data_IF_154228481239
#
_entry.id   IF_154228481239
#
_cell.length_a   1.000
_cell.length_b   1.000
_cell.length_c   1.000
_cell.angle_alpha   90.00
_cell.angle_beta   90.00
_cell.angle_gamma   90.00
#
_symmetry.space_group_name_H-M   'P 1'
#
loop_
_entity.id
_entity.type
_entity.pdbx_description
1 polymer ?
#
# COMPACT_ATOMS: atom_id res chain seq x y z
N UNK A 1 -31.68 5.25 -0.81
CA UNK A 1 -31.99 4.42 0.42
C UNK A 1 -33.04 4.25 0.23
N UNK A 2 -33.25 2.51 0.56
CA UNK A 2 -34.78 2.06 0.46
C UNK A 2 -35.66 2.36 1.64
N UNK A 3 -36.85 2.28 1.56
CA UNK A 3 -37.84 2.56 2.23
C UNK A 3 -37.67 1.62 3.90
N UNK A 4 -38.44 1.62 4.81
CA UNK A 4 -38.46 1.26 5.91
C UNK A 4 -37.81 1.93 7.10
N UNK A 5 -36.85 2.58 7.08
CA UNK A 5 -36.40 3.02 8.15
C UNK A 5 -37.29 4.04 8.99
N UNK A 6 -37.48 3.47 10.43
CA UNK A 6 -38.18 4.26 11.15
C UNK A 6 -37.53 4.63 12.48
N UNK A 7 -38.29 6.07 12.81
CA UNK A 7 -38.13 6.49 14.02
C UNK A 7 -38.05 5.83 14.92
N UNK A 8 -36.76 5.44 16.32
CA UNK A 8 -36.52 4.48 17.19
C UNK A 8 -35.74 3.27 16.76
N UNK A 9 -36.09 2.82 15.47
CA UNK A 9 -34.77 2.29 15.11
C UNK A 9 -33.33 2.12 15.62
N UNK A 10 -32.57 0.70 16.42
CA UNK A 10 -31.81 0.72 17.53
C UNK A 10 -30.84 -0.12 16.63
N UNK A 11 -29.58 0.39 16.64
CA UNK A 11 -28.62 -0.51 16.32
C UNK A 11 -26.95 -0.20 17.58
N UNK A 12 -26.89 -1.58 17.86
CA UNK A 12 -25.72 -1.85 18.97
C UNK A 12 -24.82 -2.55 18.38
N UNK A 13 -23.47 -1.85 18.58
CA UNK A 13 -21.84 -2.47 18.33
C UNK A 13 -21.58 -2.72 19.67
N UNK A 14 -21.16 -3.78 19.24
CA UNK A 14 -20.19 -4.48 20.78
C UNK A 14 -18.61 -4.51 20.48
N UNK A 15 -17.44 -4.13 21.51
CA UNK A 15 -16.29 -4.42 20.99
C UNK A 15 -15.41 -5.05 22.66
N UNK A 16 -14.57 -5.33 22.47
CA UNK A 16 -13.42 -5.44 24.08
C UNK A 16 -12.35 -4.87 23.50
N UNK A 17 -12.53 -4.12 24.76
CA UNK A 17 -11.23 -2.49 24.75
C UNK A 17 -10.18 -3.48 25.00
N UNK A 18 -8.84 -3.45 23.80
CA UNK A 18 -7.81 -3.55 23.67
C UNK A 18 -6.58 -2.71 23.71
N UNK A 19 -5.31 -3.13 23.88
CA UNK A 19 -4.16 -2.06 23.73
C UNK A 19 -4.21 -0.85 23.03
N UNK A 20 -4.71 -1.04 22.00
CA UNK A 20 -5.10 -0.09 20.77
C UNK A 20 -6.19 0.81 20.84
N UNK A 21 -6.64 0.26 21.82
CA UNK A 21 -8.28 1.26 22.40
C UNK A 21 -7.89 2.97 23.08
N UNK A 22 -6.93 2.35 24.30
CA UNK A 22 -6.48 2.99 25.62
C UNK A 22 -5.53 4.22 25.36
N UNK A 23 -5.87 4.71 26.48
CA UNK A 23 -4.57 6.13 26.67
C UNK A 23 -4.16 5.83 28.06
N UNK A 24 -2.97 5.68 28.25
CA UNK A 24 -2.67 6.17 29.38
C UNK A 24 -1.91 7.45 30.36
N UNK A 25 -3.41 8.02 31.50
CA UNK A 25 -3.15 9.43 31.73
C UNK A 25 -2.11 9.32 32.32
N UNK A 26 -1.36 10.36 32.19
CA UNK A 26 -0.06 10.97 33.00
C UNK A 26 1.09 10.44 33.41
N UNK A 27 1.48 8.99 32.20
CA UNK A 27 2.33 7.69 32.61
C UNK A 27 2.40 7.09 33.31
N UNK A 28 1.54 6.95 34.23
CA UNK A 28 0.53 6.19 35.13
C UNK A 28 0.12 4.94 34.23
N UNK A 29 0.67 3.36 34.53
CA UNK A 29 -0.29 2.48 33.64
C UNK A 29 -1.42 2.12 34.43
N UNK A 30 -1.80 2.45 35.77
CA UNK A 30 -3.02 2.04 36.18
C UNK A 30 -3.90 2.58 35.68
N UNK A 31 -3.68 4.33 35.39
CA UNK A 31 -4.13 5.23 34.79
C UNK A 31 -4.52 4.80 33.58
N UNK A 32 -4.68 3.79 33.43
CA UNK A 32 -4.95 3.32 31.29
C UNK A 32 -6.55 3.01 31.23
N UNK A 33 -7.15 3.90 30.40
CA UNK A 33 -8.56 3.74 30.02
C UNK A 33 -8.88 4.14 28.73
N UNK A 34 -9.99 3.47 28.05
CA UNK A 34 -10.69 3.40 27.08
C UNK A 34 -10.79 4.61 26.64
N UNK A 35 -10.57 5.38 25.48
CA UNK A 35 -10.09 6.56 24.84
C UNK A 35 -10.88 7.29 24.55
N UNK A 36 -11.59 8.77 24.38
CA UNK A 36 -12.56 9.34 24.20
C UNK A 36 -12.93 9.10 22.22
N UNK A 37 -11.52 9.49 21.66
CA UNK A 37 -11.87 8.94 20.02
C UNK A 37 -12.29 7.03 19.45
N UNK A 38 -11.99 6.23 20.42
CA UNK A 38 -12.21 5.21 20.26
C UNK A 38 -13.96 5.36 20.49
N UNK A 39 -14.24 5.54 22.10
CA UNK A 39 -15.29 5.44 22.64
C UNK A 39 -16.48 6.46 21.38
N UNK A 40 -16.42 7.38 20.54
CA UNK A 40 -17.07 8.15 19.60
C UNK A 40 -16.65 7.33 18.24
N UNK A 41 -15.89 6.80 18.14
CA UNK A 41 -16.02 5.98 17.02
C UNK A 41 -16.91 4.47 17.17
N UNK A 42 -16.83 4.02 18.30
CA UNK A 42 -17.76 2.97 18.16
C UNK A 42 -19.36 3.01 17.89
N UNK A 43 -19.75 4.57 18.53
CA UNK A 43 -20.81 5.67 18.75
C UNK A 43 -21.37 5.59 17.30
N UNK A 44 -19.98 5.96 16.03
CA UNK A 44 -20.04 6.39 15.33
C UNK A 44 -20.69 5.16 13.69
N UNK A 45 -19.60 3.90 14.25
CA UNK A 45 -20.31 2.49 13.76
C UNK A 45 -21.27 2.07 14.20
N UNK A 46 -21.98 2.35 14.92
CA UNK A 46 -23.43 1.84 15.84
C UNK A 46 -24.53 2.62 14.47
N UNK A 47 -24.37 3.61 14.29
CA UNK A 47 -24.96 4.77 13.73
C UNK A 47 -24.83 4.19 12.38
N UNK A 48 -23.80 4.04 11.73
CA UNK A 48 -23.70 3.63 10.57
C UNK A 48 -24.47 2.02 10.20
N UNK A 49 -23.85 1.15 11.21
CA UNK A 49 -24.60 -0.24 10.89
C UNK A 49 -26.25 0.09 11.01
N UNK A 50 -26.70 0.76 11.93
CA UNK A 50 -28.17 1.25 12.08
C UNK A 50 -29.06 1.41 10.30
N UNK A 51 -28.31 2.12 10.07
CA UNK A 51 -28.31 2.51 8.32
C UNK A 51 -28.07 1.29 7.46
N UNK A 52 -27.22 0.84 7.27
CA UNK A 52 -26.76 -0.22 6.71
C UNK A 52 -28.06 -1.19 5.71
N UNK A 53 -29.12 -1.85 6.25
CA UNK A 53 -29.84 -2.63 5.67
C UNK A 53 -30.67 -1.65 4.77
N UNK A 54 -30.91 -0.26 5.23
CA UNK A 54 -31.45 0.58 4.35
C UNK A 54 -30.79 1.11 3.22
N UNK A 55 -28.93 0.91 2.68
CA UNK A 55 -28.64 1.51 1.93
C UNK A 55 -28.87 0.69 0.56
N UNK A 56 -29.28 1.59 -0.78
CA UNK A 56 -29.51 0.55 -1.94
C UNK A 56 -27.69 0.80 -2.06
N UNK A 57 -27.41 0.07 -3.48
CA UNK A 57 -26.00 -0.25 -3.97
C UNK A 57 -25.41 1.24 -4.68
N UNK A 58 -24.61 1.08 -4.58
CA UNK A 58 -23.75 2.57 -4.39
C UNK A 58 -24.14 3.82 -3.29
N UNK A 59 -25.12 3.38 -2.67
CA UNK A 59 -25.01 4.99 -1.73
C UNK A 59 -24.19 4.34 -0.44
N UNK A 60 -23.63 5.56 0.63
CA UNK A 60 -22.79 5.14 1.64
C UNK A 60 -23.42 6.05 2.52
N UNK A 61 -22.88 5.60 4.33
CA UNK A 61 -23.70 6.56 5.36
C UNK A 61 -22.33 7.96 5.68
N UNK A 62 -22.40 9.04 5.71
CA UNK A 62 -21.20 9.41 6.16
C UNK A 62 -21.57 10.36 7.42
N UNK A 63 -21.01 10.68 8.43
CA UNK A 63 -21.27 11.14 9.47
C UNK A 63 -20.59 13.08 8.98
N UNK A 64 -21.82 13.59 9.83
CA UNK A 64 -21.68 15.06 9.07
C UNK A 64 -21.87 16.20 10.75
N UNK A 65 -22.32 15.46 11.08
CA UNK A 65 -21.94 16.18 13.03
C UNK A 65 -22.45 15.26 13.80
N UNK A 66 -21.28 15.36 15.02
CA UNK A 66 -21.07 14.60 16.00
C UNK A 66 -20.91 15.38 17.26
N UNK A 67 -21.71 15.22 18.35
CA UNK A 67 -22.12 15.85 19.21
C UNK A 67 -21.74 15.02 20.68
N UNK A 68 -20.80 14.69 21.32
CA UNK A 68 -20.43 13.30 22.28
C UNK A 68 -19.85 13.93 23.74
N UNK A 69 -20.73 13.75 24.95
CA UNK A 69 -20.17 14.05 26.32
C UNK A 69 -19.57 12.25 26.68
N UNK A 70 -18.24 12.46 27.11
CA UNK A 70 -17.56 11.89 27.83
C UNK A 70 -17.93 11.78 29.24
N UNK A 71 -18.28 10.81 29.87
CA UNK A 71 -19.06 10.79 31.52
C UNK A 71 -18.18 9.54 32.44
N UNK A 72 -17.89 8.56 31.81
CA UNK A 72 -17.09 7.92 32.42
C UNK A 72 -15.89 7.01 31.72
N UNK A 73 -14.81 6.53 32.73
CA UNK A 73 -14.22 5.89 31.85
C UNK A 73 -14.26 3.94 32.58
N UNK A 74 -13.41 3.23 31.11
CA UNK A 74 -13.56 1.89 31.73
C UNK A 74 -12.23 1.30 31.14
N UNK A 75 -11.66 0.15 31.68
CA UNK A 75 -10.61 -0.10 31.22
C UNK A 75 -9.71 -1.37 30.22
N UNK A 76 -8.95 -1.66 29.94
CA UNK A 76 -8.87 -2.55 28.38
C UNK A 76 -9.26 -3.96 29.40
N UNK A 77 -9.56 -5.08 28.51
CA UNK A 77 -10.79 -6.09 28.67
C UNK A 77 -12.57 -5.67 28.69
N UNK A 78 -12.30 -4.73 28.87
CA UNK A 78 -13.96 -4.79 29.51
C UNK A 78 -14.80 -4.96 28.16
N UNK A 79 -15.92 -5.19 27.99
CA UNK A 79 -16.58 -5.34 26.60
C UNK A 79 -17.41 -4.15 26.92
N UNK A 80 -17.59 -2.97 25.77
CA UNK A 80 -18.15 -1.99 25.94
C UNK A 80 -19.19 -2.30 24.73
N UNK A 81 -20.42 -1.82 24.42
CA UNK A 81 -21.49 -1.72 23.76
C UNK A 81 -21.55 -0.10 23.16
N UNK A 82 -21.63 0.48 22.07
CA UNK A 82 -21.81 2.02 21.23
C UNK A 82 -23.39 1.43 20.55
N UNK A 83 -24.32 1.75 21.25
CA UNK A 83 -26.17 2.14 20.89
C UNK A 83 -26.33 3.30 19.99
N UNK A 84 -26.52 3.26 18.78
CA UNK A 84 -27.17 4.53 18.21
C UNK A 84 -28.83 4.08 18.02
N UNK A 85 -29.72 5.10 18.05
CA UNK A 85 -30.99 4.83 18.25
C UNK A 85 -31.31 6.38 17.25
N UNK A 86 -32.12 6.00 16.09
CA UNK A 86 -32.95 7.00 14.94
C UNK A 86 -33.85 7.89 15.61
N UNK A 87 -33.46 8.80 15.69
CA UNK A 87 -34.35 10.39 16.46
C UNK A 87 -35.14 11.17 15.10
N UNK A 88 -34.72 11.34 14.63
CA UNK A 88 -35.06 11.77 13.29
C UNK A 88 -34.53 11.20 12.08
N UNK A 89 -35.78 11.39 10.83
CA UNK A 89 -35.49 11.08 9.39
C UNK A 89 -35.76 12.43 8.61
N UNK A 90 -35.15 12.99 7.79
CA UNK A 90 -35.24 14.29 7.45
C UNK A 90 -34.97 14.28 6.06
N UNK A 91 -35.44 13.05 5.30
CA UNK A 91 -35.42 12.92 3.30
C UNK A 91 -33.95 11.69 3.83
N UNK A 92 -32.54 12.12 3.24
CA UNK A 92 -31.49 11.68 3.31
C UNK A 92 -30.57 12.06 4.53
N UNK A 93 -31.25 12.97 5.37
CA UNK A 93 -30.27 13.06 6.75
C UNK A 93 -30.75 12.23 8.09
N UNK A 94 -30.08 11.64 8.60
CA UNK A 94 -30.82 10.71 9.91
C UNK A 94 -29.67 11.10 10.84
N UNK A 95 -30.92 11.86 12.28
CA UNK A 95 -30.21 12.01 13.43
C UNK A 95 -30.49 10.65 14.48
N UNK A 96 -29.57 10.61 15.68
CA UNK A 96 -29.27 9.93 16.41
C UNK A 96 -28.99 9.98 18.00
N UNK A 97 -29.59 9.72 18.60
CA UNK A 97 -29.05 9.71 19.79
C UNK A 97 -28.10 8.60 19.99
N UNK A 98 -26.77 8.37 20.53
CA UNK A 98 -25.61 7.40 20.87
C UNK A 98 -25.30 7.71 22.50
N UNK A 99 -24.97 6.14 22.84
CA UNK A 99 -24.49 6.16 23.78
C UNK A 99 -23.34 4.88 23.76
N UNK A 100 -22.51 4.91 24.77
CA UNK A 100 -21.58 4.40 24.87
C UNK A 100 -21.90 3.81 26.08
N UNK A 101 -21.80 2.37 26.26
CA UNK A 101 -21.85 1.79 27.71
C UNK A 101 -20.77 0.62 27.92
N UNK A 102 -20.36 0.00 29.41
CA UNK A 102 -19.87 -1.11 29.63
C UNK A 102 -20.73 -1.43 30.65
N UNK A 103 -21.51 -2.59 30.70
CA UNK A 103 -22.57 -3.18 31.41
C UNK A 103 -23.87 -2.11 31.73
N UNK A 104 -23.80 -1.50 32.62
CA UNK A 104 -24.52 -0.54 33.40
C UNK A 104 -24.01 0.43 33.18
N UNK A 105 -22.70 0.74 33.14
CA UNK A 105 -22.32 2.17 33.75
C UNK A 105 -21.89 2.82 31.80
N UNK A 106 -22.60 4.21 32.10
CA UNK A 106 -22.70 4.65 30.85
C UNK A 106 -21.53 5.89 30.80
N UNK A 107 -20.51 5.62 29.29
CA UNK A 107 -19.24 5.75 29.20
C UNK A 107 -18.96 6.74 28.65
N UNK A 108 -20.24 7.60 27.63
CA UNK A 108 -20.31 8.75 27.24
C UNK A 108 -21.78 8.66 26.28
N UNK A 109 -22.06 9.88 25.89
CA UNK A 109 -23.65 9.91 25.75
C UNK A 109 -23.93 11.05 24.72
N UNK A 110 -24.45 11.62 23.80
CA UNK A 110 -24.37 12.16 22.64
C UNK A 110 -25.51 12.22 21.37
N UNK A 111 -25.62 13.36 20.23
CA UNK A 111 -26.08 13.25 19.41
C UNK A 111 -25.17 12.95 18.56
N UNK A 112 -25.61 12.44 17.09
CA UNK A 112 -24.85 12.03 15.41
C UNK A 112 -25.80 12.25 14.69
N UNK A 113 -25.41 12.61 13.57
CA UNK A 113 -26.26 13.11 12.49
C UNK A 113 -25.01 12.57 11.24
N UNK A 114 -26.01 11.48 10.31
CA UNK A 114 -25.82 11.12 9.17
C UNK A 114 -26.32 11.31 7.79
N UNK A 115 -25.26 11.95 6.90
CA UNK A 115 -26.31 11.43 5.54
C UNK A 115 -26.31 10.74 4.26
N UNK A 116 -26.97 9.97 3.82
CA UNK A 116 -27.03 9.24 2.79
C UNK A 116 -26.61 9.72 1.68
N UNK A 117 -25.67 8.94 1.04
CA UNK A 117 -24.76 9.87 -0.17
C UNK A 117 -24.46 8.89 -1.09
N UNK A 118 -24.96 9.36 -2.33
CA UNK A 118 -24.24 8.09 -3.88
C UNK A 118 -22.63 8.13 -3.62
N UNK A 119 -21.98 7.34 -3.67
CA UNK A 119 -20.60 6.75 -3.89
C UNK A 119 -20.28 7.76 -5.15
N UNK A 120 -20.98 7.55 -6.02
CA UNK A 120 -20.89 8.17 -7.76
C UNK A 120 -20.30 9.83 -7.68
N UNK A 121 -21.40 10.29 -7.18
CA UNK A 121 -21.26 11.61 -6.37
C UNK A 121 -19.91 12.37 -5.66
N UNK A 122 -20.06 11.51 -4.62
CA UNK A 122 -18.39 12.24 -4.14
C UNK A 122 -17.37 12.02 -5.35
N UNK A 123 -17.29 10.72 -5.96
CA UNK A 123 -16.32 10.24 -6.60
C UNK A 123 -16.10 11.55 -7.71
N UNK A 124 -17.34 11.87 -8.69
CA UNK A 124 -17.56 12.80 -9.32
C UNK A 124 -16.76 14.60 -8.63
N UNK A 125 -17.59 14.96 -7.31
CA UNK A 125 -16.76 16.04 -7.07
C UNK A 125 -15.49 16.00 -6.27
N UNK A 126 -14.70 14.95 -6.16
CA UNK A 126 -13.48 14.60 -5.66
C UNK A 126 -12.29 14.69 -7.03
N UNK A 127 -12.70 13.74 -7.92
CA UNK A 127 -12.31 14.66 -9.38
C UNK A 127 -12.66 15.56 -9.86
N UNK A 128 -13.36 16.59 -9.76
CA UNK A 128 -13.82 17.95 -9.94
C UNK A 128 -12.99 18.69 -9.45
N UNK A 129 -12.35 18.29 -7.86
CA UNK A 129 -11.37 18.78 -7.29
C UNK A 129 -9.93 18.61 -7.48
N UNK A 130 -9.88 17.22 -8.36
CA UNK A 130 -8.39 16.95 -8.68
C UNK A 130 -9.09 16.43 -9.81
N UNK A 131 -8.98 16.92 -11.15
CA UNK A 131 -8.94 16.52 -12.42
C UNK A 131 -8.02 14.97 -13.13
N UNK A 132 -6.78 15.07 -12.23
CA UNK A 132 -5.88 14.34 -12.89
C UNK A 132 -5.79 12.51 -12.44
N UNK A 133 -6.32 12.54 -11.09
CA UNK A 133 -6.11 11.61 -10.06
C UNK A 133 -6.93 10.59 -10.20
N UNK A 134 -7.50 10.01 -11.47
CA UNK A 134 -7.56 9.10 -11.39
C UNK A 134 -6.82 7.47 -10.85
N UNK A 135 -7.92 7.14 -9.67
CA UNK A 135 -7.05 6.00 -8.87
C UNK A 135 -7.28 4.63 -10.39
N UNK A 136 -6.00 3.72 -10.23
CA UNK A 136 -6.15 3.24 -11.38
C UNK A 136 -6.73 1.82 -10.69
N UNK A 137 -7.50 1.41 -11.56
CA UNK A 137 -8.44 0.36 -11.15
C UNK A 137 -7.72 -1.37 -11.92
N UNK A 138 -6.63 -1.74 -11.29
CA UNK A 138 -6.49 -2.62 -11.67
C UNK A 138 -7.21 -4.03 -11.43
N UNK A 139 -8.54 -3.86 -12.05
CA UNK A 139 -9.07 -4.72 -12.33
C UNK A 139 -8.78 -6.15 -12.73
N UNK A 140 -8.93 -7.45 -12.48
CA UNK A 140 -8.69 -8.63 -12.63
C UNK A 140 -8.95 -8.73 -14.24
N UNK A 141 -7.89 -9.17 -15.17
CA UNK A 141 -8.55 -9.09 -17.13
C UNK A 141 -8.70 -10.39 -16.84
N UNK A 142 -9.28 -11.11 -17.97
CA UNK A 142 -9.57 -12.31 -18.01
C UNK A 142 -8.83 -12.59 -19.57
N UNK A 143 -8.97 -11.17 -20.16
CA UNK A 143 -8.28 -11.31 -22.06
C UNK A 143 -6.49 -12.10 -21.60
N UNK A 144 -6.36 -13.20 -22.66
CA UNK A 144 -4.80 -13.16 -22.66
C UNK A 144 -4.05 -12.16 -22.97
N UNK A 145 -2.53 -12.14 -22.62
CA UNK A 145 -1.64 -11.50 -22.26
C UNK A 145 -1.26 -10.71 -23.43
N UNK A 146 -1.23 -9.45 -23.60
CA UNK A 146 -0.70 -9.06 -25.02
C UNK A 146 0.47 -9.22 -25.24
N UNK A 147 1.72 -9.31 -26.71
CA UNK A 147 2.96 -8.90 -26.50
C UNK A 147 3.09 -8.14 -25.70
N UNK A 148 4.14 -8.35 -24.71
CA UNK A 148 5.22 -6.60 -24.42
C UNK A 148 6.22 -6.99 -25.08
N UNK A 149 6.98 -6.06 -25.13
CA UNK A 149 7.87 -5.33 -25.48
C UNK A 149 9.40 -5.01 -24.58
N UNK A 150 9.38 -4.61 -23.56
CA UNK A 150 9.79 -4.09 -22.13
C UNK A 150 9.53 -5.84 -21.24
N UNK A 151 8.94 -6.40 -21.39
CA UNK A 151 8.40 -7.78 -20.35
C UNK A 151 8.38 -8.85 -21.53
N UNK A 152 9.16 -9.86 -20.80
CA UNK A 152 8.85 -10.98 -21.50
C UNK A 152 8.75 -11.91 -20.13
N UNK A 153 7.77 -12.40 -20.60
CA UNK A 153 6.68 -13.44 -19.99
C UNK A 153 6.63 -14.73 -20.53
N UNK A 154 6.56 -15.83 -19.48
CA UNK A 154 6.86 -17.43 -20.08
C UNK A 154 6.13 -18.17 -19.11
N UNK A 155 4.48 -18.75 -19.18
CA UNK A 155 3.95 -19.72 -18.26
C UNK A 155 4.99 -21.28 -18.53
N UNK A 156 4.96 -21.40 -17.47
CA UNK A 156 4.84 -23.50 -17.24
C UNK A 156 4.53 -23.28 -16.37
N UNK A 157 4.40 -24.87 -16.28
CA UNK A 157 3.92 -25.53 -15.18
C UNK A 157 3.37 -24.39 -13.84
N UNK A 158 2.22 -24.04 -14.36
CA UNK A 158 1.72 -22.90 -13.24
C UNK A 158 2.61 -21.72 -13.19
N UNK A 159 3.57 -21.57 -13.06
CA UNK A 159 5.05 -20.45 -13.00
C UNK A 159 5.19 -19.78 -14.09
N UNK A 160 4.67 -18.54 -13.76
CA UNK A 160 4.71 -17.36 -14.72
C UNK A 160 6.25 -17.08 -14.25
N UNK A 161 7.19 -16.87 -15.41
CA UNK A 161 8.61 -16.54 -15.60
C UNK A 161 8.55 -15.11 -15.98
N UNK A 162 8.80 -14.08 -15.14
CA UNK A 162 8.72 -13.05 -16.21
C UNK A 162 10.09 -11.98 -16.09
N UNK A 163 10.81 -11.42 -17.01
CA UNK A 163 12.27 -10.87 -17.28
C UNK A 163 11.29 -9.88 -17.28
N UNK A 164 12.70 -8.93 -17.21
CA UNK A 164 12.50 -7.00 -17.21
C UNK A 164 13.31 -6.97 -18.31
N UNK A 165 13.20 -6.23 -19.49
CA UNK A 165 13.59 -6.81 -20.67
C UNK A 165 14.13 -5.40 -21.38
N UNK A 166 14.94 -4.32 -20.37
CA UNK A 166 15.64 -3.23 -20.95
C UNK A 166 17.03 -3.56 -20.44
N UNK A 167 17.79 -4.46 -20.81
CA UNK A 167 18.86 -4.57 -20.59
C UNK A 167 19.88 -3.70 -20.69
N UNK A 168 19.66 -2.91 -22.10
CA UNK A 168 20.68 -1.84 -22.32
C UNK A 168 20.50 -0.38 -21.30
N UNK A 169 18.98 -0.29 -20.34
CA UNK A 169 18.79 0.62 -19.36
C UNK A 169 19.23 -0.03 -17.91
N UNK A 170 19.77 -0.85 -18.23
CA UNK A 170 19.55 -1.71 -16.89
C UNK A 170 18.18 -1.99 -16.05
N UNK A 171 17.07 -2.40 -17.10
CA UNK A 171 15.96 -2.39 -16.86
C UNK A 171 14.89 -1.73 -15.75
N UNK A 172 16.04 -0.39 -16.19
CA UNK A 172 14.98 0.96 -15.45
C UNK A 172 13.39 1.24 -16.16
N UNK A 173 12.61 1.42 -14.57
CA UNK A 173 11.12 1.50 -15.84
C UNK A 173 11.08 2.93 -16.08
N UNK A 174 10.36 3.07 -17.63
CA UNK A 174 9.89 4.03 -18.48
C UNK A 174 8.29 4.00 -18.09
N UNK A 175 7.83 5.06 -18.81
CA UNK A 175 6.20 5.09 -19.43
C UNK A 175 5.68 3.76 -19.89
N UNK A 176 6.48 2.95 -20.55
CA UNK A 176 5.97 1.90 -21.65
C UNK A 176 6.13 0.65 -20.68
N UNK A 177 7.68 0.33 -19.78
CA UNK A 177 7.08 -0.72 -18.43
C UNK A 177 6.17 -0.10 -17.52
N UNK A 178 5.91 0.80 -16.87
CA UNK A 178 4.89 1.37 -16.20
C UNK A 178 3.37 0.35 -16.70
N UNK A 179 3.34 0.52 -18.15
CA UNK A 179 1.89 -0.03 -18.87
C UNK A 179 2.00 -1.00 -18.75
N UNK A 180 3.05 -1.92 -19.28
CA UNK A 180 3.23 -3.47 -19.25
C UNK A 180 3.39 -4.63 -18.38
N UNK A 181 4.19 -3.40 -17.06
CA UNK A 181 3.47 -4.03 -15.49
C UNK A 181 2.35 -3.91 -15.09
N UNK A 182 1.15 -3.02 -15.42
CA UNK A 182 -0.24 -2.58 -15.44
C UNK A 182 -0.99 -3.57 -15.52
N UNK A 183 -0.58 -4.10 -17.12
CA UNK A 183 -1.04 -5.61 -18.29
C UNK A 183 -1.02 -6.49 -17.38
N UNK A 184 0.53 -6.83 -17.35
CA UNK A 184 0.35 -8.48 -16.51
C UNK A 184 -0.29 -8.33 -15.12
N UNK A 185 0.24 -7.04 -14.17
CA UNK A 185 -0.77 -7.26 -12.85
C UNK A 185 -1.76 -7.51 -13.04
N UNK A 186 -2.99 -6.83 -13.66
CA UNK A 186 -4.17 -7.11 -13.86
C UNK A 186 -4.20 -8.97 -14.88
N UNK A 187 -3.32 -8.99 -15.49
CA UNK A 187 -3.64 -10.54 -16.42
C UNK A 187 -3.38 -11.41 -15.50
N UNK A 188 -2.57 -11.32 -14.27
CA UNK A 188 -2.37 -12.18 -12.90
C UNK A 188 -3.43 -12.34 -12.22
N UNK A 189 -3.74 -11.26 -11.36
CA UNK A 189 -4.75 -11.14 -10.89
C UNK A 189 -6.17 -11.52 -11.52
N UNK A 190 -6.58 -12.09 -12.74
CA UNK A 190 -7.63 -12.88 -13.41
C UNK A 190 -6.85 -14.05 -13.55
N UNK A 191 -6.46 -14.57 -13.83
CA UNK A 191 -5.75 -15.75 -13.79
C UNK A 191 -4.95 -16.68 -12.89
N UNK A 192 -5.47 -16.56 -11.48
CA UNK A 192 -5.21 -17.45 -10.43
C UNK A 192 -4.95 -18.75 -10.10
N UNK A 193 -6.04 -19.51 -10.96
CA UNK A 193 -5.65 -20.78 -11.39
C UNK A 193 -4.43 -21.27 -12.16
N UNK A 194 -4.42 -20.53 -13.40
CA UNK A 194 -3.45 -21.05 -14.32
C UNK A 194 -1.96 -20.82 -13.80
N UNK A 195 -1.81 -19.45 -13.22
CA UNK A 195 -0.52 -19.20 -12.90
C UNK A 195 -0.89 -19.25 -11.10
N UNK A 196 0.06 -19.70 -10.57
CA UNK A 196 0.20 -20.04 -8.82
C UNK A 196 1.50 -19.35 -8.69
N UNK A 197 2.37 -19.40 -8.62
CA UNK A 197 3.65 -18.96 -8.70
C UNK A 197 4.08 -18.03 -9.83
N UNK A 198 5.04 -16.63 -9.57
CA UNK A 198 5.73 -15.96 -10.32
C UNK A 198 7.52 -15.55 -9.50
N UNK A 199 8.01 -15.94 -10.87
CA UNK A 199 9.46 -15.68 -10.35
C UNK A 199 9.50 -14.15 -11.34
N UNK A 200 10.20 -13.63 -11.00
CA UNK A 200 10.73 -11.79 -11.46
C UNK A 200 11.96 -11.82 -11.33
N UNK A 201 12.76 -11.46 -12.28
CA UNK A 201 13.94 -10.88 -13.14
C UNK A 201 14.44 -9.78 -13.86
N UNK A 202 15.57 -9.45 -13.65
CA UNK A 202 16.19 -8.52 -14.97
C UNK A 202 17.21 -9.49 -15.92
N UNK A 203 16.77 -8.77 -17.13
CA UNK A 203 17.65 -9.54 -18.21
C UNK A 203 18.72 -8.54 -17.87
N UNK A 204 20.27 -9.27 -18.42
CA UNK A 204 21.50 -8.82 -18.17
C UNK A 204 21.86 -8.61 -16.96
N UNK A 205 22.74 -7.81 -16.70
CA UNK A 205 23.45 -7.60 -15.70
C UNK A 205 23.01 -6.87 -14.23
N UNK A 206 21.91 -6.00 -14.62
CA UNK A 206 20.81 -5.61 -13.12
C UNK A 206 19.49 -6.54 -13.38
N UNK A 207 18.97 -6.50 -11.96
CA UNK A 207 17.18 -6.72 -11.53
C UNK A 207 16.31 -5.81 -12.38
N UNK A 208 16.67 -4.68 -11.56
CA UNK A 208 16.02 -3.11 -12.05
C UNK A 208 16.72 -1.83 -11.20
N UNK A 209 17.36 -1.04 -12.37
CA UNK A 209 17.84 0.26 -11.76
C UNK A 209 16.80 1.61 -11.24
N UNK A 210 15.87 1.30 -10.89
CA UNK A 210 15.14 2.15 -11.12
C UNK A 210 13.84 2.61 -12.24
N UNK A 211 13.45 3.94 -11.95
CA UNK A 211 12.61 4.48 -12.71
C UNK A 211 13.53 5.32 -13.72
N UNK A 212 13.34 5.15 -14.89
CA UNK A 212 13.89 5.86 -15.85
C UNK A 212 14.26 7.19 -16.14
N UNK A 213 15.38 7.69 -15.04
CA UNK A 213 15.79 9.14 -14.90
C UNK A 213 15.84 10.59 -16.09
N UNK A 214 16.32 9.62 -17.15
CA UNK A 214 16.30 9.85 -18.89
C UNK A 214 14.70 10.39 -19.17
N UNK A 215 13.53 9.85 -18.76
CA UNK A 215 11.92 10.34 -19.26
C UNK A 215 11.72 11.65 -18.27
N UNK A 216 12.52 11.89 -17.33
CA UNK A 216 12.24 13.04 -16.49
C UNK A 216 12.04 14.35 -16.82
N UNK A 217 13.71 14.88 -17.57
CA UNK A 217 13.54 16.35 -18.06
C UNK A 217 12.64 16.41 -19.15
N UNK A 218 12.01 15.54 -19.58
CA UNK A 218 11.22 15.73 -21.02
C UNK A 218 9.55 15.81 -20.62
N UNK A 219 9.07 14.97 -19.40
CA UNK A 219 7.94 15.01 -18.74
C UNK A 219 7.51 16.25 -17.99
N UNK A 220 6.07 16.63 -18.42
CA UNK A 220 5.54 17.88 -17.29
C UNK A 220 5.17 17.39 -16.06
N UNK A 221 5.07 18.16 -15.12
CA UNK A 221 5.08 18.08 -13.40
C UNK A 221 3.76 17.40 -13.19
N UNK A 222 2.71 17.28 -13.80
CA UNK A 222 1.61 16.81 -14.00
C UNK A 222 1.30 15.53 -14.40
N UNK A 223 2.33 15.21 -15.33
CA UNK A 223 2.40 13.64 -15.87
C UNK A 223 3.27 12.98 -15.11
N UNK A 224 4.48 13.60 -14.36
CA UNK A 224 5.46 13.19 -13.76
C UNK A 224 4.64 12.51 -12.14
N UNK A 225 3.71 13.18 -11.62
CA UNK A 225 2.92 13.47 -10.77
C UNK A 225 2.09 11.76 -11.05
N UNK A 226 1.37 12.37 -11.83
CA UNK A 226 0.54 10.91 -12.58
C UNK A 226 1.25 9.38 -12.04
N UNK A 227 1.75 9.24 -13.09
CA UNK A 227 3.18 8.09 -13.21
C UNK A 227 3.79 7.96 -11.81
N UNK A 228 4.37 8.84 -10.46
CA UNK A 228 4.69 8.43 -9.34
C UNK A 228 3.55 7.42 -8.48
N UNK A 229 2.36 7.90 -9.09
CA UNK A 229 0.96 7.69 -8.27
C UNK A 229 0.47 6.52 -8.91
N UNK A 230 0.37 6.38 -10.11
CA UNK A 230 0.03 4.86 -10.84
C UNK A 230 1.59 3.37 -10.33
N UNK A 231 3.11 3.92 -10.26
CA UNK A 231 3.82 3.20 -9.56
C UNK A 231 3.67 2.99 -8.52
N UNK A 232 3.53 3.53 -7.44
CA UNK A 232 3.19 3.54 -6.11
C UNK A 232 1.77 2.33 -6.09
N UNK A 233 0.82 2.47 -6.44
CA UNK A 233 -0.36 1.86 -7.20
C UNK A 233 -0.05 -0.24 -7.37
N UNK A 234 0.74 0.46 -8.36
CA UNK A 234 1.23 -0.68 -9.10
C UNK A 234 2.31 -1.67 -8.06
N UNK A 235 2.90 -1.06 -7.31
CA UNK A 235 3.89 -1.76 -6.77
C UNK A 235 2.72 -2.69 -5.25
N UNK A 236 2.03 -1.73 -5.04
CA UNK A 236 0.92 -2.01 -3.97
C UNK A 236 0.05 -3.86 -4.32
N UNK A 237 -0.55 -3.05 -5.99
CA UNK A 237 -1.13 -4.04 -6.50
C UNK A 237 -0.46 -5.87 -6.89
N UNK A 238 0.57 -5.36 -7.01
CA UNK A 238 1.81 -6.46 -7.47
C UNK A 238 2.25 -7.03 -6.00
N UNK A 239 1.86 -6.41 -4.53
CA UNK A 239 2.55 -7.23 -3.43
C UNK A 239 0.96 -7.89 -3.40
N UNK A 240 -0.06 -7.50 -3.42
CA UNK A 240 -1.09 -7.77 -3.18
C UNK A 240 -2.19 -9.37 -4.11
N UNK A 241 -1.00 -9.61 -5.08
CA UNK A 241 -1.59 -10.78 -5.74
C UNK A 241 -1.64 -11.99 -5.24
N UNK A 242 -2.85 -12.57 -5.71
CA UNK A 242 -3.00 -14.02 -4.71
C UNK A 242 -1.75 -15.46 -5.15
N UNK A 243 -0.85 -15.02 -6.36
CA UNK A 243 0.45 -16.00 -6.62
C UNK A 243 1.42 -15.58 -5.56
N UNK A 244 2.29 -16.35 -5.42
CA UNK A 244 3.59 -16.26 -4.77
C UNK A 244 4.27 -15.87 -5.43
N UNK A 245 5.37 -14.78 -5.09
CA UNK A 245 5.76 -13.88 -5.95
C UNK A 245 7.41 -14.30 -5.17
N UNK A 246 7.86 -14.27 -6.44
CA UNK A 246 9.68 -14.89 -6.15
C UNK A 246 10.62 -13.59 -6.98
N UNK A 247 11.54 -12.74 -6.25
CA UNK A 247 11.71 -11.92 -6.87
C UNK A 247 13.46 -12.74 -6.70
N UNK A 248 14.10 -12.99 -8.13
CA UNK A 248 15.47 -13.55 -8.40
C UNK A 248 15.95 -12.17 -8.89
N UNK A 249 16.85 -11.13 -7.79
CA UNK A 249 17.49 -10.06 -7.89
C UNK A 249 18.92 -10.45 -8.21
N UNK A 250 18.99 -10.68 -9.61
CA UNK A 250 20.51 -10.99 -10.41
C UNK A 250 21.30 -10.04 -10.16
N UNK A 251 21.30 -8.93 -10.03
CA UNK A 251 22.47 -7.29 -9.89
C UNK A 251 21.65 -6.48 -9.35
N UNK A 252 21.77 -5.41 -9.50
CA UNK A 252 21.34 -3.81 -8.71
C UNK A 252 19.66 -3.78 -9.20
N UNK A 253 19.16 -4.09 -7.69
CA UNK A 253 17.92 -3.68 -7.52
C UNK A 253 17.65 -2.07 -6.53
N UNK A 254 17.48 -0.99 -7.46
CA UNK A 254 17.65 0.54 -6.99
C UNK A 254 16.67 1.12 -7.13
N UNK A 255 16.43 1.70 -6.60
CA UNK A 255 15.05 3.08 -6.37
C UNK A 255 13.43 2.06 -6.34
N UNK A 256 12.86 2.31 -7.44
CA UNK A 256 11.81 1.68 -7.96
C UNK A 256 11.74 0.44 -8.26
N UNK A 257 13.29 0.22 -8.59
CA UNK A 257 13.28 -1.54 -8.65
C UNK A 257 13.52 -2.01 -7.56
N UNK A 258 14.64 -1.27 -6.11
CA UNK A 258 14.40 -2.10 -5.64
C UNK A 258 12.89 -2.18 -4.42
N UNK A 259 12.01 -1.14 -4.85
CA UNK A 259 10.12 -1.12 -4.62
C UNK A 259 9.64 -2.41 -5.04
N UNK A 260 9.57 -2.41 -6.41
CA UNK A 260 9.65 -4.29 -7.08
C UNK A 260 10.07 -5.22 -6.49
N UNK A 261 11.48 -5.20 -6.07
CA UNK A 261 11.37 -6.56 -4.93
C UNK A 261 11.37 -6.54 -4.05
N UNK A 262 10.96 -5.46 -3.06
CA UNK A 262 10.61 -5.42 -1.73
C UNK A 262 8.87 -5.67 -1.92
N UNK A 263 8.09 -5.68 -2.51
CA UNK A 263 6.93 -5.72 -3.06
C UNK A 263 7.00 -7.86 -3.65
N UNK A 264 7.65 -8.43 -3.87
CA UNK A 264 7.61 -9.51 -4.34
C UNK A 264 7.16 -10.35 -2.58
N UNK A 265 7.22 -11.41 -2.50
CA UNK A 265 6.96 -12.06 -1.26
C UNK A 265 8.12 -13.15 -0.60
N UNK A 266 8.84 -13.34 -1.77
CA UNK A 266 10.33 -14.16 -1.25
C UNK A 266 11.35 -12.95 -2.16
N UNK A 267 12.40 -12.94 -1.88
CA UNK A 267 13.71 -12.15 -2.37
C UNK A 267 14.97 -13.08 -2.41
N UNK A 268 15.34 -14.04 -3.33
CA UNK A 268 16.45 -14.84 -3.59
C UNK A 268 17.22 -13.84 -4.45
N UNK A 269 19.05 -13.52 -3.75
CA UNK A 269 19.90 -12.13 -4.22
C UNK A 269 21.38 -13.12 -4.41
N UNK A 270 21.37 -12.76 -5.85
CA UNK A 270 22.65 -13.00 -5.93
C UNK A 270 23.99 -12.62 -5.20
N UNK A 271 25.07 -12.93 -4.86
CA UNK A 271 26.18 -12.32 -4.13
C UNK A 271 26.36 -11.25 -4.17
N UNK A 272 26.20 -10.68 -5.94
CA UNK A 272 26.86 -9.49 -6.36
C UNK A 272 26.04 -8.36 -6.53
N UNK A 273 24.43 -9.00 -6.30
CA UNK A 273 23.55 -8.54 -6.12
C UNK A 273 23.38 -7.16 -4.83
N UNK A 274 22.91 -5.74 -5.41
CA UNK A 274 22.77 -4.60 -4.43
C UNK A 274 21.67 -3.82 -4.35
N UNK A 275 21.21 -3.76 -3.25
CA UNK A 275 19.68 -3.11 -2.83
C UNK A 275 19.85 -1.45 -2.38
N UNK A 276 19.21 -0.63 -2.81
CA UNK A 276 19.56 0.67 -2.73
C UNK A 276 18.16 1.83 -2.84
N UNK A 277 18.29 2.82 -2.20
CA UNK A 277 16.92 4.39 -2.70
C UNK A 277 17.82 5.29 -3.10
N UNK A 278 18.74 4.99 -4.30
CA UNK A 278 19.86 6.54 -4.03
C UNK A 278 18.82 7.80 -4.30
N UNK A 279 17.54 7.98 -5.04
CA UNK A 279 16.82 9.09 -5.38
C UNK A 279 17.68 10.55 -4.49
N UNK A 280 17.93 10.41 -3.36
CA UNK A 280 18.47 11.63 -2.44
C UNK A 280 19.31 12.44 -3.11
N UNK A 281 20.52 11.29 -3.97
CA UNK A 281 21.71 12.03 -5.07
C UNK A 281 21.04 12.14 -6.15
N UNK A 282 20.14 12.49 -6.35
CA UNK A 282 19.35 13.25 -7.88
C UNK A 282 19.13 14.47 -6.81
N UNK A 283 18.34 14.71 -5.98
CA UNK A 283 18.17 15.93 -5.04
C UNK A 283 16.47 15.90 -5.10
N UNK A 284 15.98 14.04 -5.10
CA UNK A 284 14.49 14.46 -4.56
C UNK A 284 14.22 12.72 -3.45
N UNK A 285 13.67 13.49 -3.07
CA UNK A 285 13.46 11.67 -1.89
C UNK A 285 12.59 10.52 -3.43
N UNK A 286 12.49 8.87 -2.46
CA UNK A 286 11.61 8.45 -3.21
C UNK A 286 10.00 8.76 -2.85
N UNK A 287 9.61 8.59 -4.57
CA UNK A 287 8.53 9.18 -4.43
C UNK A 287 7.15 8.19 -3.67
N UNK A 288 7.68 6.68 -3.67
CA UNK A 288 6.98 5.84 -2.90
C UNK A 288 7.60 4.15 -2.72
N UNK A 289 7.21 3.81 -2.31
CA UNK A 289 7.85 2.50 -1.82
C UNK A 289 8.24 2.58 -0.61
N UNK A 290 8.19 3.16 0.52
CA UNK A 290 9.06 3.73 1.68
C UNK A 290 8.23 2.79 2.47
N UNK A 291 7.21 2.82 2.80
CA UNK A 291 6.10 1.93 3.75
C UNK A 291 6.37 -0.16 3.73
N UNK A 292 6.38 -0.01 2.65
CA UNK A 292 7.33 -1.39 2.36
C UNK A 292 8.54 -1.31 2.33
N UNK A 293 9.67 -0.95 2.16
CA UNK A 293 10.42 -1.13 2.61
C UNK A 293 10.84 -0.99 4.20
N UNK A 294 10.38 -0.03 4.99
CA UNK A 294 10.25 0.35 6.22
C UNK A 294 9.86 -0.86 6.77
N UNK A 295 8.80 -1.48 6.49
CA UNK A 295 8.25 -3.39 7.24
C UNK A 295 8.92 -3.71 7.44
N UNK A 296 9.97 -3.93 6.16
CA UNK A 296 10.90 -5.08 5.93
C UNK A 296 12.49 -5.23 7.08
N UNK A 297 12.59 -3.93 6.77
CA UNK A 297 13.64 -3.56 7.29
C UNK A 297 14.03 -2.75 8.89
N UNK A 298 12.92 -2.28 9.21
CA UNK A 298 12.50 -1.33 10.42
C UNK A 298 13.11 0.11 10.27
N UNK A 299 12.44 1.20 10.79
CA UNK A 299 13.00 2.42 10.53
C UNK A 299 14.52 2.67 10.65
N UNK A 300 15.20 2.43 11.39
CA UNK A 300 16.26 2.56 11.51
C UNK A 300 16.87 2.98 10.04
N UNK A 301 17.32 1.11 9.53
CA UNK A 301 18.18 1.11 8.33
C UNK A 301 17.26 1.66 7.12
N UNK A 302 15.99 2.16 7.12
CA UNK A 302 15.53 2.57 5.64
C UNK A 302 15.85 4.01 5.64
N UNK A 303 16.06 4.51 6.95
CA UNK A 303 16.54 5.70 7.00
C UNK A 303 17.97 6.18 6.43
N UNK A 304 18.56 4.84 6.89
CA UNK A 304 20.37 4.70 6.58
C UNK A 304 20.11 4.89 5.07
N UNK A 305 19.49 3.85 4.65
CA UNK A 305 19.51 3.71 3.06
C UNK A 305 19.03 4.69 2.38
N UNK A 306 18.09 5.13 2.36
CA UNK A 306 17.24 6.45 1.87
C UNK A 306 18.00 7.82 1.76
N UNK A 307 18.49 8.20 3.05
CA UNK A 307 19.10 9.50 3.74
C UNK A 307 20.81 9.22 3.17
N UNK A 308 21.38 8.88 3.12
CA UNK A 308 22.35 8.23 2.10
C UNK A 308 22.40 8.09 0.85
N UNK A 309 21.77 7.12 0.19
CA UNK A 309 21.82 6.53 -1.15
C UNK A 309 22.47 5.62 -1.51
N UNK A 310 23.08 4.94 -0.17
CA UNK A 310 24.08 4.35 -0.55
C UNK A 310 23.30 3.01 -0.54
N UNK A 311 24.08 2.19 -1.72
CA UNK A 311 23.27 0.76 -1.77
C UNK A 311 23.99 -0.19 -1.01
N UNK A 312 23.73 -0.87 -0.42
CA UNK A 312 23.72 -2.18 0.67
C UNK A 312 23.89 -3.35 -0.27
N UNK A 313 24.97 -4.28 0.01
CA UNK A 313 25.21 -5.74 -0.67
C UNK A 313 23.98 -6.40 -0.18
N UNK A 314 24.05 -7.84 -0.86
CA UNK A 314 23.64 -8.68 -1.09
C UNK A 314 23.43 -9.40 0.54
N UNK A 315 24.77 -9.64 0.83
CA UNK A 315 24.91 -9.79 2.04
C UNK A 315 24.27 -8.91 2.98
N UNK A 316 24.58 -7.58 3.70
CA UNK A 316 23.80 -6.91 4.34
C UNK A 316 22.38 -7.03 4.33
N UNK A 317 21.11 -7.28 2.62
CA UNK A 317 20.61 -7.52 2.24
C UNK A 317 20.15 -8.62 3.12
N UNK A 318 20.51 -10.08 3.26
CA UNK A 318 19.59 -10.77 3.91
C UNK A 318 19.91 -10.87 5.48
N UNK A 319 21.58 -10.47 5.96
CA UNK A 319 21.52 -9.52 7.37
C UNK A 319 20.25 -8.69 7.86
N UNK A 320 19.52 -7.91 7.43
CA UNK A 320 18.50 -7.13 7.33
C UNK A 320 17.28 -7.57 7.58
N UNK A 321 17.22 -8.37 6.66
CA UNK A 321 15.83 -9.07 6.44
C UNK A 321 15.11 -8.94 5.23
N UNK A 322 16.02 -7.88 4.14
CA UNK A 322 15.73 -7.30 3.20
C UNK A 322 15.98 -8.61 1.89
N UNK A 323 17.10 -9.82 2.14
CA UNK A 323 16.72 -10.70 1.22
C UNK A 323 16.60 -12.14 1.75
N UNK A 324 15.70 -12.87 1.38
CA UNK A 324 15.83 -13.98 2.00
C UNK A 324 16.72 -15.15 1.67
N UNK A 325 17.58 -15.52 0.64
CA UNK A 325 18.64 -16.30 0.50
C UNK A 325 19.66 -15.82 -0.27
N UNK A 326 20.95 -16.32 -0.51
CA UNK A 326 21.82 -15.64 -1.28
C UNK A 326 22.20 -17.26 -1.89
N UNK A 327 22.29 -16.83 -3.23
CA UNK A 327 22.53 -17.76 -4.17
C UNK A 327 23.89 -17.67 -5.05
N UNK A 328 24.35 -18.92 -5.62
CA UNK A 328 25.70 -18.17 -6.05
C UNK A 328 25.45 -17.71 -7.98
N UNK A 329 26.12 -16.78 -8.35
CA UNK A 329 25.83 -16.36 -9.62
C UNK A 329 25.91 -18.00 -10.48
N UNK A 330 24.88 -17.84 -11.30
CA UNK A 330 24.07 -18.80 -12.54
C UNK A 330 23.05 -19.66 -12.11
N UNK A 331 23.04 -20.07 -10.88
CA UNK A 331 21.99 -20.79 -9.98
C UNK A 331 20.57 -20.38 -9.73
N UNK A 332 20.64 -18.74 -9.65
CA UNK A 332 19.39 -17.93 -9.35
C UNK A 332 18.20 -18.64 -9.66
N UNK A 333 18.12 -19.12 -11.44
CA UNK A 333 17.15 -19.32 -11.71
C UNK A 333 16.58 -20.72 -11.53
N UNK A 334 17.53 -21.41 -11.24
CA UNK A 334 17.49 -22.74 -10.77
C UNK A 334 16.63 -23.13 -9.73
N UNK A 335 17.20 -22.21 -8.57
CA UNK A 335 16.91 -22.23 -7.32
C UNK A 335 15.43 -21.73 -6.89
N UNK A 336 15.16 -20.41 -7.87
CA UNK A 336 14.08 -20.21 -7.65
C UNK A 336 12.81 -21.14 -8.32
N UNK A 337 13.31 -21.84 -9.56
CA UNK A 337 12.78 -22.86 -10.10
C UNK A 337 12.24 -24.07 -9.46
N UNK A 338 13.41 -24.94 -8.03
CA UNK A 338 13.26 -25.84 -7.11
C UNK A 338 11.99 -25.46 -6.03
N UNK A 339 12.29 -23.65 -5.61
CA UNK A 339 11.39 -23.02 -4.95
C UNK A 339 9.97 -22.88 -4.64
N UNK A 340 9.65 -22.47 -6.03
CA UNK A 340 8.26 -22.52 -6.68
C UNK A 340 7.62 -23.95 -7.33
N UNK A 341 8.53 -25.10 -7.35
CA UNK A 341 7.81 -26.33 -7.45
C UNK A 341 7.69 -26.83 -6.25
N UNK A 342 8.04 -26.51 -5.04
CA UNK A 342 7.94 -26.94 -3.63
C UNK A 342 6.81 -26.25 -3.27
N UNK A 343 6.70 -25.08 -3.34
CA UNK A 343 5.63 -23.81 -3.18
C UNK A 343 4.39 -24.80 -3.90
N UNK A 344 4.34 -25.26 -4.66
CA UNK A 344 3.29 -26.21 -5.96
C UNK A 344 2.65 -26.85 -5.41
N UNK A 345 3.64 -27.69 -4.72
CA UNK A 345 3.32 -29.23 -3.65
C UNK A 345 2.11 -28.75 -2.23
N UNK A 346 1.99 -27.40 -2.17
CA UNK A 346 1.25 -26.88 -0.84
C UNK A 346 0.08 -26.99 -1.18
N UNK A 347 -1.46 -26.71 -0.45
CA UNK A 347 -2.42 -25.71 -0.51
C UNK A 347 -2.47 -24.86 -0.82
N UNK A 348 -3.08 -24.15 -2.36
CA UNK A 348 -2.99 -23.26 -3.12
C UNK A 348 -3.91 -22.41 -2.04
N UNK A 349 -4.82 -22.61 -1.52
CA UNK A 349 -5.40 -21.19 -0.78
C UNK A 349 -4.97 -21.19 0.16
N UNK A 350 -3.95 -22.10 1.37
CA UNK A 350 -3.74 -22.02 2.14
C UNK A 350 -2.16 -20.94 2.21
N UNK A 351 -1.82 -20.76 0.93
CA UNK A 351 -0.81 -20.08 0.49
C UNK A 351 -1.04 -18.77 0.53
N UNK A 352 -2.31 -18.83 -0.55
CA UNK A 352 -3.00 -17.58 -0.70
C UNK A 352 -3.47 -16.45 0.30
N UNK A 353 -4.12 -17.51 1.44
CA UNK A 353 -4.76 -16.80 2.53
C UNK A 353 -3.42 -16.84 3.66
N UNK A 354 -2.41 -17.54 3.81
CA UNK A 354 -1.63 -16.94 4.86
C UNK A 354 -0.24 -15.76 4.45
N UNK A 355 -0.67 -15.42 2.90
CA UNK A 355 -0.17 -14.13 2.23
C UNK A 355 -0.99 -12.46 2.78
N UNK A 356 -2.37 -13.06 2.70
CA UNK A 356 -3.43 -12.18 2.50
C UNK A 356 -3.17 -12.10 4.75
N UNK A 357 -3.02 -12.58 5.29
CA UNK A 357 -3.65 -12.68 6.94
C UNK A 357 -2.13 -12.13 7.31
N UNK A 358 -0.55 -12.11 6.32
CA UNK A 358 0.34 -12.01 7.11
C UNK A 358 0.50 -10.14 6.46
N UNK A 359 -0.26 -9.82 5.47
CA UNK A 359 0.03 -8.04 5.38
C UNK A 359 -1.71 -7.44 5.29
N UNK A 360 -2.05 -8.39 6.57
CA UNK A 360 -3.45 -8.08 7.21
C UNK A 360 -2.47 -7.04 8.81
N UNK A 361 -1.93 -7.84 9.03
CA UNK A 361 -0.74 -7.89 10.46
C UNK A 361 -0.01 -7.13 10.57
N UNK A 362 0.29 -6.52 8.98
CA UNK A 362 1.82 -5.44 9.16
C UNK A 362 1.47 -4.37 9.89
N UNK A 363 0.44 -4.23 10.64
CA UNK A 363 0.69 -3.30 11.87
C UNK A 363 -0.35 -1.97 11.69
N UNK A 364 -0.45 -1.33 12.62
CA UNK A 364 -1.31 0.12 12.89
C UNK A 364 -1.30 1.32 12.01
N UNK A 365 0.18 1.10 10.99
CA UNK A 365 -0.36 2.22 9.78
C UNK A 365 -0.18 1.06 8.31
N UNK A 366 -1.64 1.03 8.00
CA UNK A 366 -1.64 0.47 6.35
C UNK A 366 -0.60 0.61 5.47
N UNK A 367 0.21 -0.31 4.69
CA UNK A 367 0.70 0.29 3.25
C UNK A 367 0.19 1.03 2.34
N UNK A 368 0.41 2.02 2.74
CA UNK A 368 -1.01 2.61 1.22
C UNK A 368 0.20 3.00 0.07
N UNK A 369 -0.28 3.19 -0.68
CA UNK A 369 0.26 4.42 -1.78
C UNK A 369 0.08 6.20 -1.30
N UNK A 370 0.62 6.42 -0.46
CA UNK A 370 1.05 7.62 0.27
C UNK A 370 1.16 8.63 -0.49
N UNK A 371 -0.07 9.94 -0.95
CA UNK A 371 0.26 10.30 -2.15
C UNK A 371 1.17 11.66 -1.38
N UNK A 372 1.45 11.65 0.00
CA UNK A 372 2.46 11.95 0.78
C UNK A 372 4.04 12.44 -0.21
N UNK A 373 4.27 11.04 -0.34
CA UNK A 373 5.31 10.53 -0.62
C UNK A 373 5.41 11.15 -2.25
N UNK A 374 4.27 10.77 -3.46
CA UNK A 374 4.72 11.34 -4.45
C UNK A 374 4.86 12.90 -4.39
N UNK A 375 3.99 13.60 -3.58
CA UNK A 375 3.72 15.44 -3.38
C UNK A 375 4.82 15.50 -3.14
N UNK A 376 5.66 14.95 -2.21
CA UNK A 376 7.26 15.89 -1.53
C UNK A 376 8.08 15.35 -2.69
N UNK A 377 8.26 14.08 -3.80
CA UNK A 377 9.08 13.94 -4.94
C UNK A 377 8.91 15.34 -5.57
N UNK A 378 7.58 15.16 -6.03
CA UNK A 378 7.46 16.27 -6.94
C UNK A 378 7.75 17.80 -6.25
N UNK A 379 7.56 18.04 -4.92
CA UNK A 379 7.57 19.32 -4.82
C UNK A 379 9.74 19.63 -4.43
N UNK A 380 10.18 17.91 -4.47
CA UNK A 380 12.05 18.69 -4.80
C UNK A 380 12.39 18.30 -5.96
N UNK A 381 11.39 17.56 -7.33
CA UNK A 381 11.61 17.86 -8.73
C UNK A 381 11.53 19.09 -9.42
N UNK A 382 11.06 20.16 -8.53
CA UNK A 382 10.94 21.72 -8.63
C UNK A 382 12.22 22.57 -8.54
N UNK A 383 13.08 21.78 -7.57
CA UNK A 383 13.80 22.35 -6.98
C UNK A 383 15.43 23.08 -7.73
N UNK A 384 16.12 23.71 -7.90
CA UNK A 384 17.31 23.85 -8.21
C UNK A 384 18.20 22.67 -8.09
N UNK A 385 17.97 22.16 -6.84
CA UNK A 385 19.30 20.80 -6.97
C UNK A 385 18.55 19.49 -7.54
N UNK A 386 17.33 19.43 -7.86
CA UNK A 386 16.60 18.48 -8.85
C UNK A 386 17.08 18.69 -10.22
N UNK A 387 17.35 19.99 -10.64
CA UNK A 387 17.95 20.16 -12.07
C UNK A 387 20.01 19.82 -12.26
N UNK A 388 20.14 19.93 -11.07
CA UNK A 388 21.45 19.80 -11.28
C UNK A 388 21.23 18.31 -11.08
N UNK A 389 21.04 17.26 -10.21
CA UNK A 389 20.79 16.07 -10.25
C UNK A 389 20.88 15.53 -11.91
N UNK A 390 19.78 16.13 -12.25
CA UNK A 390 19.34 15.62 -13.57
C UNK A 390 20.41 15.92 -14.40
N UNK A 391 21.13 16.85 -14.64
CA UNK A 391 22.42 17.77 -15.10
C UNK A 391 23.63 16.38 -15.03
N UNK A 392 23.62 16.53 -13.79
CA UNK A 392 24.91 15.72 -13.31
C UNK A 392 24.90 14.22 -13.66
N UNK A 393 23.62 13.74 -13.57
CA UNK A 393 23.36 12.05 -13.93
C UNK A 393 23.76 12.08 -15.77
N UNK A 394 23.37 13.41 -16.91
CA UNK A 394 23.70 13.10 -17.92
C UNK A 394 25.06 13.36 -18.33
N UNK A 395 25.60 13.99 -17.56
CA UNK A 395 26.85 14.83 -17.73
C UNK A 395 27.96 13.05 -17.16
N UNK A 396 27.06 12.18 -16.41
CA UNK A 396 27.69 11.30 -15.59
C UNK A 396 29.12 11.34 -14.80
N UNK A 397 28.44 13.04 -14.36
CA UNK A 397 29.52 13.39 -12.87
C UNK A 397 29.04 13.99 -11.39
N UNK A 398 29.47 13.94 -10.56
CA UNK A 398 29.03 14.33 -9.01
C UNK A 398 28.09 15.53 -9.54
N UNK A 399 26.83 15.45 -9.04
CA UNK A 399 26.40 17.05 -8.58
C UNK A 399 26.54 17.66 -7.14
N UNK A 400 26.57 18.63 -7.65
CA UNK A 400 27.06 20.59 -6.78
C UNK A 400 25.74 20.71 -6.29
N UNK A 401 24.70 20.19 -5.33
CA UNK A 401 23.99 20.68 -4.69
C UNK A 401 24.17 22.25 -4.02
N UNK A 402 22.82 23.13 -3.84
CA UNK A 402 23.13 24.82 -3.92
C UNK A 402 22.84 25.04 -2.39
N UNK A 403 22.23 23.98 -1.88
CA UNK A 403 22.15 24.03 -0.16
C UNK A 403 21.84 22.73 0.37
N UNK A 404 23.36 22.07 0.53
CA UNK A 404 24.05 20.75 1.25
C UNK A 404 23.69 20.71 2.93
#
# INVERSE_FOLDING_TARGET
MKPGLQQGTVADLTWIVDASMVITLGGDARATVFSTPNMILLMERAAREALRPYLEQGEESVGIDVNIRHLAGTGMGDTVTGRATVTAIEGRKIQFAVECRAGDRVLGQGTHVRAVVPVAKIIENLNSLTPSASAMSLTASSAELPTLSTLQVNVRNRIAHVILNRPAALNAVDRQMTGELEQLVAWLAGHPQQVRAVLVSGAGRAFCAGDDVRELPAIAIEDARELSLRQAQLYLAFERLPQTIIALVNGDALGGGCVLACAADLRLACHSARFGMPEIRLGWPPGYGLAQLTALVGKARALQLCLTGDPITATQALDWGLANELVPAGQLQARGQQLCERLLQLPAEALRATKQLIHLDEGTQPKVAHRADTEAYIRCLQRADAQEGLQAFAARRPPKFTEP
#
